data_IF_301390884286
#
_entry.id   IF_301390884286
#
_cell.length_a   1.000
_cell.length_b   1.000
_cell.length_c   1.000
_cell.angle_alpha   90.00
_cell.angle_beta   90.00
_cell.angle_gamma   90.00
#
_symmetry.space_group_name_H-M   'P 1'
#
loop_
_entity.id
_entity.type
_entity.pdbx_description
1 polymer ?
#
# COMPACT_ATOMS: atom_id res chain seq x y z
N UNK A 1 19.79 7.91 -23.06
CA UNK A 1 20.16 8.15 -21.71
C UNK A 1 19.04 7.43 -20.86
N UNK A 2 18.65 5.96 -20.68
CA UNK A 2 17.87 5.67 -19.61
C UNK A 2 18.19 5.26 -18.52
N UNK A 3 18.75 6.27 -17.54
CA UNK A 3 18.79 5.72 -15.97
C UNK A 3 17.39 5.78 -15.18
N UNK A 4 16.69 4.44 -15.26
CA UNK A 4 15.83 4.36 -14.53
C UNK A 4 15.55 4.30 -12.79
N UNK A 5 16.64 4.43 -12.42
CA UNK A 5 16.89 4.22 -11.01
C UNK A 5 18.18 5.12 -10.66
N UNK A 6 18.58 5.87 -9.48
CA UNK A 6 19.28 6.99 -9.01
C UNK A 6 19.65 5.84 -7.94
N UNK A 7 20.49 6.04 -7.38
CA UNK A 7 21.51 6.02 -6.20
C UNK A 7 22.00 7.19 -5.40
N UNK A 8 21.23 7.14 -4.62
CA UNK A 8 21.48 8.16 -3.29
C UNK A 8 22.25 7.58 -1.87
N UNK A 9 23.29 8.20 -1.47
CA UNK A 9 23.64 8.24 -0.28
C UNK A 9 22.85 9.16 0.87
N UNK A 10 22.77 9.65 2.12
CA UNK A 10 22.12 9.76 2.82
C UNK A 10 23.52 10.66 3.29
N UNK A 11 23.65 12.02 3.28
CA UNK A 11 24.86 12.35 3.85
C UNK A 11 24.55 12.63 5.92
N UNK A 12 23.00 12.28 5.95
CA UNK A 12 22.58 12.61 7.60
C UNK A 12 23.07 11.02 8.24
N UNK A 13 22.74 10.28 7.19
CA UNK A 13 22.24 8.81 8.19
C UNK A 13 23.28 7.60 7.37
N UNK A 14 23.96 7.91 6.50
CA UNK A 14 24.86 6.63 5.23
C UNK A 14 23.57 6.03 5.10
N UNK A 15 22.72 6.32 5.35
CA UNK A 15 21.22 4.85 4.08
C UNK A 15 21.27 5.35 2.71
N UNK A 16 21.69 4.04 1.79
CA UNK A 16 21.49 3.99 0.50
C UNK A 16 20.00 3.79 0.23
N UNK A 17 20.13 5.07 -0.99
CA UNK A 17 18.39 4.98 -1.29
C UNK A 17 18.67 4.95 -2.63
N UNK A 18 17.87 3.88 -3.41
CA UNK A 18 17.65 3.63 -4.55
C UNK A 18 16.22 4.28 -4.92
N UNK A 19 15.69 5.21 -5.73
CA UNK A 19 14.59 6.01 -6.07
C UNK A 19 14.65 5.06 -7.58
N UNK A 20 13.53 5.30 -8.26
CA UNK A 20 12.87 5.16 -9.29
C UNK A 20 12.56 6.34 -10.05
N UNK A 21 12.95 6.97 -10.87
CA UNK A 21 13.19 8.50 -11.89
C UNK A 21 11.99 8.54 -11.61
N UNK A 22 11.36 7.83 -13.03
CA UNK A 22 10.06 7.59 -13.36
C UNK A 22 8.49 7.93 -12.56
N UNK A 23 8.86 7.37 -11.89
CA UNK A 23 7.95 7.29 -10.15
C UNK A 23 7.83 7.92 -9.14
N UNK A 24 9.30 8.86 -9.58
CA UNK A 24 9.90 9.26 -7.91
C UNK A 24 9.45 8.41 -6.36
N UNK A 25 9.31 7.38 -7.05
CA UNK A 25 9.24 6.50 -5.58
C UNK A 25 10.42 5.90 -5.33
N UNK A 26 10.49 5.52 -4.26
CA UNK A 26 11.82 4.66 -3.21
C UNK A 26 11.49 3.86 -3.78
N UNK A 27 12.73 2.91 -4.56
CA UNK A 27 12.86 1.40 -4.76
C UNK A 27 13.06 0.61 -3.45
N UNK A 28 14.22 0.98 -2.86
CA UNK A 28 14.98 0.42 -1.70
C UNK A 28 15.35 1.85 -0.88
N UNK A 29 15.24 1.47 0.33
CA UNK A 29 16.48 2.10 1.37
C UNK A 29 16.63 1.09 2.29
N UNK A 30 18.01 0.91 2.81
CA UNK A 30 18.90 0.24 3.36
C UNK A 30 20.39 1.41 4.15
N UNK A 31 20.47 0.77 5.70
CA UNK A 31 21.54 1.29 6.29
C UNK A 31 22.65 0.98 6.02
N UNK A 32 23.64 1.67 5.89
CA UNK A 32 24.80 0.92 5.55
C UNK A 32 25.73 -0.25 6.14
N UNK A 33 25.15 -0.74 7.50
CA UNK A 33 25.69 -2.19 8.04
C UNK A 33 24.64 -3.12 7.95
N UNK A 34 23.88 -2.59 6.78
CA UNK A 34 22.95 -4.43 5.97
C UNK A 34 23.92 -4.49 4.53
N UNK A 35 25.09 -4.22 4.71
CA UNK A 35 25.47 -3.89 3.00
C UNK A 35 26.77 -4.73 3.23
N UNK A 36 27.04 -5.16 2.29
CA UNK A 36 28.55 -6.19 2.10
C UNK A 36 29.71 -4.76 1.41
N UNK A 37 30.84 -5.08 1.52
CA UNK A 37 31.93 -4.35 0.56
C UNK A 37 31.67 -4.26 -0.46
N UNK A 38 30.97 -5.36 -1.09
CA UNK A 38 30.68 -4.75 -2.73
C UNK A 38 29.08 -4.38 -2.80
N UNK A 39 28.73 -4.14 -1.66
CA UNK A 39 27.41 -3.05 -2.03
C UNK A 39 26.57 -3.39 -2.17
N UNK A 40 26.46 -5.27 -2.09
CA UNK A 40 25.61 -6.26 -2.08
C UNK A 40 24.53 -6.34 -0.48
N UNK A 41 23.75 -6.58 -0.79
CA UNK A 41 22.97 -6.83 0.76
C UNK A 41 23.15 -7.91 1.65
N UNK A 42 23.79 -7.64 2.61
CA UNK A 42 24.08 -9.15 3.50
C UNK A 42 22.62 -9.73 4.18
N UNK A 43 22.39 -10.96 3.20
CA UNK A 43 21.61 -11.79 3.64
C UNK A 43 21.91 -13.01 4.40
N UNK A 44 20.80 -12.36 5.69
CA UNK A 44 20.82 -13.21 6.91
C UNK A 44 19.76 -14.10 6.60
N UNK A 45 19.97 -15.57 6.93
CA UNK A 45 19.26 -16.75 7.13
C UNK A 45 17.41 -16.18 7.37
N UNK A 46 17.29 -15.33 8.78
CA UNK A 46 16.01 -14.87 8.84
C UNK A 46 15.20 -13.79 8.02
N UNK A 47 16.18 -13.63 7.23
CA UNK A 47 15.88 -12.18 5.81
C UNK A 47 14.97 -13.18 5.20
N UNK A 48 15.08 -14.51 4.39
CA UNK A 48 14.02 -15.61 4.06
C UNK A 48 12.97 -15.98 4.72
N UNK A 49 12.80 -16.16 6.12
CA UNK A 49 11.86 -16.44 6.66
C UNK A 49 10.93 -14.84 6.57
N UNK A 50 11.32 -14.08 7.20
CA UNK A 50 10.60 -12.72 6.85
C UNK A 50 10.05 -12.71 5.76
N UNK A 51 10.99 -12.43 4.47
CA UNK A 51 10.11 -12.99 3.28
C UNK A 51 9.27 -13.59 2.88
N UNK A 52 9.23 -15.04 3.24
CA UNK A 52 7.95 -15.71 3.36
C UNK A 52 6.95 -15.47 3.89
N UNK A 53 6.88 -15.30 5.08
CA UNK A 53 6.01 -14.70 6.05
C UNK A 53 5.31 -13.44 5.15
N UNK A 54 6.15 -12.62 4.81
CA UNK A 54 5.11 -11.29 4.34
C UNK A 54 4.38 -11.70 2.61
N UNK A 55 4.94 -12.71 1.70
CA UNK A 55 4.37 -13.56 0.80
C UNK A 55 3.11 -14.25 1.55
N UNK A 56 3.31 -14.94 2.06
CA UNK A 56 2.14 -15.71 2.96
C UNK A 56 0.87 -15.34 3.31
N UNK A 57 1.42 -13.93 4.06
CA UNK A 57 0.57 -12.60 4.53
C UNK A 57 -0.19 -12.35 3.38
N UNK A 58 0.23 -12.00 1.89
CA UNK A 58 -0.70 -11.13 1.03
C UNK A 58 -1.10 -11.98 0.02
N UNK A 59 -0.49 -13.38 0.22
CA UNK A 59 -1.83 -14.43 -0.04
C UNK A 59 -3.19 -14.74 0.44
N UNK A 60 -2.98 -14.73 1.67
CA UNK A 60 -3.88 -14.54 3.12
C UNK A 60 -5.12 -13.84 3.02
N UNK A 61 -4.72 -12.54 2.77
CA UNK A 61 -4.97 -11.08 2.49
C UNK A 61 -5.79 -10.86 1.36
N UNK A 62 -5.52 -11.21 0.74
CA UNK A 62 -6.19 -11.31 -0.83
C UNK A 62 -7.73 -11.91 -1.22
N UNK A 63 -7.87 -12.95 -0.24
CA UNK A 63 -9.03 -13.26 -0.40
C UNK A 63 -10.40 -12.34 0.29
N UNK A 64 -9.68 -11.83 1.68
CA UNK A 64 -10.25 -11.33 2.77
C UNK A 64 -10.57 -10.04 1.86
N UNK A 65 -9.70 -9.22 1.40
CA UNK A 65 -9.95 -8.09 0.62
C UNK A 65 -10.88 -7.88 -0.43
N UNK A 66 -10.63 -8.93 -1.52
CA UNK A 66 -11.93 -9.49 -2.13
C UNK A 66 -13.53 -9.89 -1.67
N UNK A 67 -13.08 -10.80 -1.09
CA UNK A 67 -14.39 -10.23 -0.16
C UNK A 67 -15.28 -8.75 1.32
N UNK A 68 -14.35 -8.72 1.03
CA UNK A 68 -14.93 -7.04 2.10
C UNK A 68 -14.94 -6.28 0.77
N UNK A 69 -14.80 -6.33 -0.39
CA UNK A 69 -14.79 -5.28 -1.52
C UNK A 69 -16.26 -5.81 -2.28
N UNK A 70 -16.54 -6.98 -2.30
CA UNK A 70 -17.65 -7.75 -2.92
C UNK A 70 -18.67 -7.61 -1.71
N UNK A 71 -18.72 -7.59 -0.46
CA UNK A 71 -19.53 -7.21 0.35
C UNK A 71 -20.12 -5.55 0.28
N UNK A 72 -19.02 -4.88 0.13
CA UNK A 72 -19.53 -3.24 0.03
C UNK A 72 -20.07 -3.35 -1.33
N UNK A 73 -19.86 -3.72 -2.16
CA UNK A 73 -20.34 -4.02 -3.60
C UNK A 73 -22.28 -4.03 -3.59
N UNK A 74 -22.17 -5.19 -2.90
CA UNK A 74 -23.24 -5.82 -2.41
C UNK A 74 -24.06 -4.66 -1.79
N UNK A 75 -23.46 -4.38 -0.47
CA UNK A 75 -24.57 -3.33 0.20
C UNK A 75 -25.11 -2.04 -0.70
N UNK A 76 -24.07 -2.07 -1.49
CA UNK A 76 -23.87 0.03 -1.67
C UNK A 76 -25.42 -0.13 -2.69
N UNK A 77 -26.24 -1.15 -3.22
CA UNK A 77 -27.82 -0.82 -3.83
C UNK A 77 -28.67 0.05 -2.46
N UNK A 78 -28.75 -0.80 -1.12
CA UNK A 78 -29.42 -0.85 -0.81
C UNK A 78 -29.23 0.78 0.42
N UNK A 79 -27.65 0.70 0.77
CA UNK A 79 -27.45 1.83 0.85
C UNK A 79 -27.59 3.35 0.57
N UNK A 80 -28.11 3.41 -1.02
CA UNK A 80 -28.18 4.31 -1.86
C UNK A 80 -30.01 4.81 -1.98
N UNK A 81 -30.16 3.42 -1.82
CA UNK A 81 -32.28 3.80 -1.67
C UNK A 81 -32.19 4.08 -0.41
N UNK A 82 -31.64 3.75 0.68
CA UNK A 82 -31.70 4.35 2.22
C UNK A 82 -30.99 5.83 2.32
N UNK A 83 -30.44 6.21 1.71
CA UNK A 83 -29.46 7.47 1.22
C UNK A 83 -31.15 8.72 0.42
N UNK A 84 -31.74 7.92 -0.26
CA UNK A 84 -32.97 8.59 -1.11
C UNK A 84 -33.61 8.48 -0.15
N UNK A 85 -34.45 7.62 0.53
CA UNK A 85 -35.30 7.39 1.26
C UNK A 85 -35.50 8.49 2.50
N UNK A 86 -34.25 8.43 2.92
CA UNK A 86 -33.56 9.87 3.94
C UNK A 86 -33.79 11.06 3.16
N UNK A 87 -33.33 11.02 2.29
CA UNK A 87 -33.44 12.33 1.70
C UNK A 87 -34.82 12.99 1.22
N UNK A 88 -35.66 12.27 0.66
CA UNK A 88 -37.71 11.95 0.36
C UNK A 88 -37.94 12.83 1.94
N UNK A 89 -37.81 11.80 2.61
CA UNK A 89 -38.30 12.27 4.12
C UNK A 89 -38.27 13.61 4.72
N UNK A 90 -36.74 13.96 4.54
CA UNK A 90 -36.42 15.41 4.47
C UNK A 90 -37.72 16.45 3.95
N UNK A 91 -37.64 16.35 2.95
CA UNK A 91 -38.16 16.69 1.45
C UNK A 91 -39.77 17.20 2.00
N UNK A 92 -39.82 15.84 2.15
CA UNK A 92 -42.01 15.94 2.23
C UNK A 92 -41.81 16.70 4.00
N UNK A 93 -41.69 16.51 4.86
CA UNK A 93 -41.51 16.73 6.09
C UNK A 93 -41.00 18.35 6.10
N UNK A 94 -40.12 18.84 5.10
CA UNK A 94 -40.12 20.33 5.03
C UNK A 94 -41.54 20.88 3.72
N UNK A 95 -41.94 20.61 3.39
CA UNK A 95 -43.06 20.24 2.89
C UNK A 95 -44.56 20.89 3.41
N UNK A 96 -44.50 20.25 4.46
CA UNK A 96 -45.85 20.13 5.43
C UNK A 96 -45.53 20.84 6.73
N UNK A 97 -44.47 22.02 6.49
CA UNK A 97 -43.98 22.92 7.78
C UNK A 97 -44.89 24.12 7.26
#
# INVERSE_FOLDING_TARGET
MDQKEVKLDCPCCQSRLEIDVRTASVVRWRKKGELDETGKPVLREGDWSAASERVSKRIGSAGDKFDESLSREKKRAQDLEDLFRKANEKLGKKAEE
#
